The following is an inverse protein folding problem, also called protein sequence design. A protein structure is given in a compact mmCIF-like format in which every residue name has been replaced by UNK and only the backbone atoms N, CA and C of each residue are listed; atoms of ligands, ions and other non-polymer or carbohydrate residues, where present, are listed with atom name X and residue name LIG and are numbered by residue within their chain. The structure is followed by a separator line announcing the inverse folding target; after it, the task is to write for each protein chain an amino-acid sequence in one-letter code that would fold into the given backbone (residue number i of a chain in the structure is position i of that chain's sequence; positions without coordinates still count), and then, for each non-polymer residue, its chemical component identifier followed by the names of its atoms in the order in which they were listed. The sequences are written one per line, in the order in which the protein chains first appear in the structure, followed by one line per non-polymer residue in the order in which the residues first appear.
data_IF_049593901548
#
_entry.id   IF_049593901548
#
_cell.length_a   1.000
_cell.length_b   1.000
_cell.length_c   1.000
_cell.angle_alpha   90.00
_cell.angle_beta   90.00
_cell.angle_gamma   90.00
#
_symmetry.space_group_name_H-M   'P 1'
#
loop_
_entity.id
_entity.type
_entity.pdbx_description
1 polymer ?
#
# COMPACT_ATOMS: atom_id res chain seq x y z
N UNK A 1 -1.41 0.85 16.48
CA UNK A 1 -0.76 -0.49 17.04
C UNK A 1 -1.68 -1.57 16.21
N UNK A 2 -0.76 -2.39 15.66
CA UNK A 2 -1.70 -3.95 15.06
C UNK A 2 -0.51 -4.84 15.17
N UNK A 3 -1.08 -6.22 15.41
CA UNK A 3 -0.16 -7.54 15.58
C UNK A 3 -1.04 -8.49 15.14
N UNK A 4 -0.04 -8.98 13.84
CA UNK A 4 -0.85 -9.37 12.15
C UNK A 4 -0.58 -10.81 12.99
N UNK A 5 -1.01 -11.69 12.77
CA UNK A 5 -1.85 -13.16 13.26
C UNK A 5 -1.77 -14.03 11.79
N UNK A 6 -2.45 -12.89 10.49
CA UNK A 6 -2.07 -13.66 9.54
C UNK A 6 -1.86 -12.07 8.51
N UNK A 7 -0.98 -13.04 7.49
CA UNK A 7 -0.83 -12.04 5.95
C UNK A 7 -0.95 -12.66 4.65
N UNK A 8 -1.44 -12.25 3.91
CA UNK A 8 -1.94 -13.14 2.98
C UNK A 8 -2.71 -14.39 2.91
N UNK A 9 -3.86 -14.78 4.12
CA UNK A 9 -3.79 -15.83 4.75
C UNK A 9 -2.86 -16.47 5.04
N UNK A 10 -1.86 -16.36 5.40
CA UNK A 10 -1.03 -17.53 5.73
C UNK A 10 -0.28 -17.00 7.67
N UNK A 11 -0.36 -17.66 8.53
CA UNK A 11 0.29 -17.76 9.59
C UNK A 11 1.36 -16.85 9.99
N UNK A 12 1.41 -15.64 10.67
CA UNK A 12 2.63 -14.94 10.82
C UNK A 12 3.47 -15.75 11.96
N UNK A 13 4.89 -16.55 12.20
CA UNK A 13 5.16 -16.74 13.07
C UNK A 13 6.54 -16.63 12.90
N UNK A 14 7.14 -15.54 14.13
CA UNK A 14 6.62 -15.24 14.96
C UNK A 14 5.54 -14.11 14.85
N UNK A 15 4.42 -13.84 15.27
CA UNK A 15 3.34 -12.45 15.16
C UNK A 15 4.32 -11.77 15.02
N UNK A 16 3.81 -10.76 14.00
CA UNK A 16 4.40 -9.40 13.60
C UNK A 16 3.87 -7.76 13.95
N UNK A 17 4.30 -7.18 14.81
CA UNK A 17 3.78 -6.09 15.04
C UNK A 17 4.00 -4.74 14.22
N UNK A 18 3.21 -4.07 14.15
CA UNK A 18 3.20 -2.74 13.39
C UNK A 18 2.83 -1.54 13.74
N UNK A 19 3.60 -0.56 14.18
CA UNK A 19 3.43 0.74 14.78
C UNK A 19 2.90 1.77 13.37
N UNK A 20 1.58 2.66 13.27
CA UNK A 20 1.79 3.59 11.93
C UNK A 20 1.18 4.53 12.67
N UNK A 21 2.54 5.70 12.36
CA UNK A 21 2.55 7.07 12.70
C UNK A 21 1.77 8.11 12.07
N UNK A 22 0.81 8.65 12.03
CA UNK A 22 0.16 9.95 11.72
C UNK A 22 1.08 11.30 11.81
N UNK A 23 1.82 11.02 11.00
CA UNK A 23 3.28 12.31 11.27
C UNK A 23 2.97 13.76 11.38
N UNK A 24 1.89 13.94 10.06
CA UNK A 24 1.24 15.43 9.97
C UNK A 24 0.61 15.66 11.73
N UNK A 25 -0.16 14.61 12.14
CA UNK A 25 -0.74 15.18 12.97
C UNK A 25 -0.09 14.98 14.26
N UNK A 26 1.37 14.37 14.42
CA UNK A 26 2.19 14.51 15.50
C UNK A 26 2.77 15.94 15.50
N UNK A 27 3.44 16.12 14.57
CA UNK A 27 3.95 17.37 14.04
C UNK A 27 3.11 18.39 14.18
N UNK A 28 1.94 18.57 13.95
CA UNK A 28 0.73 19.54 14.07
C UNK A 28 0.86 19.88 15.86
N UNK A 29 0.61 18.52 16.30
CA UNK A 29 1.04 18.66 18.13
C UNK A 29 2.14 19.10 18.48
N UNK A 30 2.96 18.50 18.02
CA UNK A 30 4.28 19.23 18.49
C UNK A 30 4.66 21.33 17.99
N UNK A 31 4.03 21.23 16.95
CA UNK A 31 4.26 22.66 16.39
C UNK A 31 2.87 23.72 17.29
N UNK A 32 2.12 22.99 17.78
CA UNK A 32 0.93 23.67 18.30
C UNK A 32 0.11 24.78 17.22
N UNK A 33 0.18 23.62 15.84
CA UNK A 33 -0.79 24.14 14.94
C UNK A 33 -2.18 23.52 14.91
N UNK A 34 -2.93 24.24 14.05
CA UNK A 34 -4.54 23.37 14.27
C UNK A 34 -4.89 23.13 12.64
N UNK A 35 -4.38 23.38 11.46
CA UNK A 35 -4.13 23.23 10.08
C UNK A 35 -2.54 22.62 10.00
N UNK A 36 -2.77 21.58 8.96
CA UNK A 36 -1.96 20.95 8.65
C UNK A 36 -0.84 21.87 7.18
N UNK A 37 -1.93 22.79 6.59
CA UNK A 37 -1.22 23.40 5.91
C UNK A 37 0.00 24.48 6.73
N UNK A 38 -0.32 24.91 7.61
CA UNK A 38 0.43 25.64 8.65
C UNK A 38 1.89 25.41 9.39
N UNK A 39 2.01 23.91 9.30
CA UNK A 39 2.99 23.24 9.80
C UNK A 39 4.40 23.01 8.68
N UNK A 40 5.31 23.71 9.79
CA UNK A 40 7.21 24.28 9.25
C UNK A 40 7.17 22.50 8.83
N UNK A 41 7.63 22.24 7.54
CA UNK A 41 7.82 21.80 6.32
C UNK A 41 9.73 21.40 6.65
N UNK A 42 10.44 22.93 6.89
CA UNK A 42 11.52 23.06 7.19
C UNK A 42 12.13 24.38 7.40
N UNK A 43 13.24 25.00 8.22
CA UNK A 43 13.61 26.23 8.63
C UNK A 43 15.02 26.35 8.01
N UNK A 44 14.84 27.22 7.33
CA UNK A 44 16.27 27.64 6.34
C UNK A 44 16.78 29.21 6.57
N UNK A 45 17.77 29.44 5.80
CA UNK A 45 18.17 30.81 6.02
C UNK A 45 17.44 31.71 5.23
N UNK A 46 16.86 31.14 4.64
CA UNK A 46 15.66 32.06 3.58
C UNK A 46 14.25 31.92 4.43
N UNK A 47 13.88 31.58 5.58
CA UNK A 47 12.76 31.75 5.80
C UNK A 47 12.10 30.15 6.46
N UNK A 48 10.98 30.07 6.62
CA UNK A 48 10.62 28.79 7.05
C UNK A 48 9.62 28.65 5.48
N UNK A 49 9.84 27.43 5.43
CA UNK A 49 8.79 26.61 4.19
C UNK A 49 8.01 25.77 4.96
N UNK A 50 6.29 26.46 5.05
CA UNK A 50 5.44 25.23 5.23
C UNK A 50 4.79 23.97 4.49
N UNK A 51 4.12 23.22 4.96
CA UNK A 51 3.59 22.21 4.43
C UNK A 51 2.52 22.67 3.16
N UNK A 52 2.08 23.87 3.81
CA UNK A 52 0.98 24.37 2.65
C UNK A 52 1.46 24.32 1.37
N UNK A 53 3.07 25.53 1.62
CA UNK A 53 3.69 25.68 -0.09
C UNK A 53 4.35 24.47 -0.75
N UNK A 54 4.30 23.21 -0.21
CA UNK A 54 4.28 22.16 -0.70
C UNK A 54 3.83 21.25 -1.36
N UNK A 55 2.75 21.23 -0.28
CA UNK A 55 1.50 20.16 -0.82
C UNK A 55 0.33 20.59 -1.23
N UNK A 56 -0.43 21.94 -0.66
CA UNK A 56 -1.43 22.20 -1.16
C UNK A 56 -2.00 22.53 -2.52
N UNK A 57 -0.84 22.58 -3.33
CA UNK A 57 -1.29 22.56 -4.99
C UNK A 57 -1.56 21.23 -5.22
N UNK A 58 -0.88 20.16 -4.83
CA UNK A 58 -0.75 18.13 -5.37
C UNK A 58 -2.29 18.34 -4.60
N UNK A 59 -2.75 18.78 -3.48
CA UNK A 59 -3.77 18.09 -2.81
C UNK A 59 -5.26 18.69 -3.70
N UNK A 60 -4.92 19.69 -3.90
CA UNK A 60 -6.32 20.43 -5.02
C UNK A 60 -5.97 19.57 -6.19
N UNK A 61 -5.04 19.70 -6.89
CA UNK A 61 -5.02 18.95 -8.11
C UNK A 61 -5.02 17.43 -8.01
N UNK A 62 -4.54 16.67 -7.23
CA UNK A 62 -5.25 14.98 -7.10
C UNK A 62 -6.71 15.04 -6.43
N UNK A 63 -7.49 15.81 -5.95
CA UNK A 63 -8.61 15.79 -5.53
C UNK A 63 -9.20 16.10 -6.71
N UNK A 64 -8.86 17.17 -7.51
CA UNK A 64 -9.37 17.18 -8.77
C UNK A 64 -10.01 16.26 -10.03
N UNK A 65 -8.42 15.28 -9.79
CA UNK A 65 -8.02 14.58 -10.81
C UNK A 65 -9.10 12.98 -10.39
N UNK A 66 -9.13 12.72 -9.09
CA UNK A 66 -9.77 11.13 -8.36
C UNK A 66 -10.74 11.78 -8.34
N UNK A 67 -11.48 12.82 -7.81
CA UNK A 67 -13.15 12.87 -7.89
C UNK A 67 -14.00 13.34 -9.06
N UNK A 68 -13.41 13.83 -10.07
CA UNK A 68 -13.90 14.55 -11.47
C UNK A 68 -13.47 14.09 -12.62
N UNK A 69 -11.45 14.05 -12.65
CA UNK A 69 -11.24 14.07 -13.85
C UNK A 69 -10.70 12.38 -14.53
N UNK A 70 -10.49 11.85 -13.43
CA UNK A 70 -10.19 10.56 -14.05
C UNK A 70 -10.94 9.49 -14.94
N UNK A 71 -10.33 9.29 -15.72
CA UNK A 71 -11.10 8.32 -17.18
C UNK A 71 -11.40 6.71 -16.53
N UNK A 72 -12.41 7.10 -16.16
CA UNK A 72 -13.26 5.31 -15.47
C UNK A 72 -12.56 4.41 -16.44
N UNK A 73 -13.18 4.56 -18.08
CA UNK A 73 -12.92 3.14 -19.22
C UNK A 73 -11.73 2.82 -18.86
N UNK A 74 -10.68 3.98 -18.77
CA UNK A 74 -9.11 3.29 -19.02
C UNK A 74 -8.82 2.68 -17.67
N UNK A 75 -9.64 3.36 -16.60
CA UNK A 75 -8.94 2.76 -15.31
C UNK A 75 -9.37 1.48 -14.98
N UNK A 76 -10.94 1.14 -15.58
CA UNK A 76 -11.37 -0.17 -15.16
C UNK A 76 -10.63 -1.55 -16.11
N UNK A 77 -10.08 -0.52 -17.73
CA UNK A 77 -9.35 -1.57 -18.26
C UNK A 77 -7.90 -2.01 -17.65
N UNK A 78 -7.36 -1.02 -16.94
CA UNK A 78 -5.78 -1.29 -16.69
C UNK A 78 -5.82 -1.71 -15.82
N UNK A 79 -7.24 -1.96 -14.39
CA UNK A 79 -7.37 -2.94 -13.41
C UNK A 79 -7.08 -4.09 -14.07
N UNK A 80 -8.02 -4.29 -14.99
CA UNK A 80 -7.99 -6.00 -15.43
C UNK A 80 -7.00 -5.77 -15.73
N UNK A 81 -5.94 -5.65 -16.83
CA UNK A 81 -4.81 -5.56 -17.09
C UNK A 81 -3.67 -5.73 -16.41
N UNK A 82 -3.81 -5.32 -14.72
CA UNK A 82 -2.83 -5.38 -14.12
C UNK A 82 -3.17 -6.77 -13.15
N UNK A 83 -4.75 -7.26 -13.28
CA UNK A 83 -4.97 -8.38 -12.57
C UNK A 83 -4.84 -9.69 -13.56
N UNK A 84 -4.36 -9.09 -14.66
CA UNK A 84 -4.28 -10.72 -15.83
C UNK A 84 -2.69 -10.57 -15.44
N UNK A 85 -1.62 -9.47 -15.81
CA UNK A 85 -0.49 -9.94 -15.38
C UNK A 85 0.08 -10.33 -14.32
N UNK A 86 -0.60 -9.58 -13.21
CA UNK A 86 -0.29 -10.57 -12.07
C UNK A 86 -0.43 -11.83 -11.83
N UNK A 87 -1.85 -12.40 -12.35
CA UNK A 87 -1.82 -13.94 -12.09
C UNK A 87 -0.88 -14.46 -13.25
N UNK A 88 -0.29 -13.67 -14.35
CA UNK A 88 0.80 -14.66 -15.34
C UNK A 88 1.68 -14.49 -14.50
N UNK A 89 1.94 -13.57 -13.96
CA UNK A 89 3.72 -13.56 -12.96
C UNK A 89 3.85 -14.31 -11.78
N UNK A 90 2.52 -14.67 -11.56
CA UNK A 90 2.94 -15.51 -9.95
C UNK A 90 2.69 -16.96 -10.98
N UNK A 91 2.01 -17.50 -11.85
CA UNK A 91 1.98 -19.12 -12.69
C UNK A 91 3.71 -19.00 -13.23
N UNK A 92 4.21 -17.86 -13.63
CA UNK A 92 5.65 -18.13 -13.68
C UNK A 92 6.48 -18.08 -12.21
N UNK A 93 5.97 -17.97 -11.47
CA UNK A 93 7.16 -18.37 -10.58
C UNK A 93 7.68 -16.66 -9.85
N UNK A 94 7.33 -16.06 -10.43
CA UNK A 94 7.25 -14.42 -10.25
C UNK A 94 7.55 -13.48 -9.15
N UNK A 95 7.11 -13.79 -8.14
CA UNK A 95 6.25 -13.09 -7.11
C UNK A 95 6.06 -11.53 -6.71
N UNK A 96 7.59 -11.41 -6.72
CA UNK A 96 7.65 -9.84 -6.28
C UNK A 96 7.51 -8.55 -8.02
N UNK A 97 7.29 -8.74 -8.81
CA UNK A 97 6.78 -8.53 -10.14
C UNK A 97 5.54 -8.69 -9.55
N UNK A 98 4.82 -9.55 -9.70
CA UNK A 98 3.02 -9.73 -9.35
C UNK A 98 2.67 -9.23 -8.16
N UNK A 99 3.33 -9.03 -7.06
CA UNK A 99 3.10 -7.70 -5.99
C UNK A 99 3.36 -6.43 -6.50
N UNK A 100 4.37 -6.13 -7.69
CA UNK A 100 3.77 -4.48 -8.07
C UNK A 100 2.51 -4.72 -8.80
N UNK A 101 2.05 -5.27 -9.87
CA UNK A 101 0.54 -5.51 -10.20
C UNK A 101 -0.27 -5.46 -9.37
N UNK A 102 -0.24 -5.89 -8.20
CA UNK A 102 -1.13 -5.86 -6.80
C UNK A 102 -1.36 -4.89 -6.43
N UNK A 103 -0.34 -4.25 -6.31
CA UNK A 103 -0.05 -2.44 -5.84
C UNK A 103 -0.99 -1.38 -6.61
N UNK A 104 -0.62 -1.47 -8.06
CA UNK A 104 -0.82 -0.92 -9.49
C UNK A 104 -2.65 -1.93 -9.18
N UNK A 105 -3.02 -2.80 -9.23
CA UNK A 105 -4.50 -2.72 -9.05
C UNK A 105 -5.18 -2.17 -8.07
N UNK A 106 -4.66 -2.60 -6.78
CA UNK A 106 -5.27 -1.70 -5.34
C UNK A 106 -5.49 -0.20 -5.50
N UNK A 107 -4.37 0.29 -6.25
CA UNK A 107 -4.59 2.16 -6.45
C UNK A 107 -5.68 2.72 -7.46
N UNK A 108 -5.81 1.44 -9.08
CA UNK A 108 -6.41 1.91 -9.46
C UNK A 108 -8.16 1.10 -9.03
N UNK A 109 -8.85 0.60 -8.29
CA UNK A 109 -9.41 0.69 -7.42
C UNK A 109 -9.86 1.34 -6.71
N UNK A 110 -8.70 2.13 -5.88
CA UNK A 110 -9.11 3.28 -4.80
C UNK A 110 -9.39 4.79 -6.05
N UNK A 111 -8.76 4.64 -7.24
CA UNK A 111 -9.14 5.75 -8.10
C UNK A 111 -11.21 5.16 -8.78
N UNK A 112 -11.36 4.36 -8.92
CA UNK A 112 -12.33 3.91 -9.34
C UNK A 112 -13.70 3.97 -8.34
N UNK A 113 -12.75 3.84 -7.22
CA UNK A 113 -14.17 4.04 -5.65
C UNK A 113 -13.86 5.57 -5.40
N UNK A 114 -13.32 6.22 -5.25
CA UNK A 114 -12.90 7.66 -5.49
C UNK A 114 -13.71 7.97 -6.38
N UNK A 115 -14.17 8.35 -7.59
CA UNK A 115 -15.05 8.36 -8.83
C UNK A 115 -16.50 8.55 -8.72
N UNK A 116 -16.69 7.06 -7.78
CA UNK A 116 -17.94 6.80 -7.17
C UNK A 116 -18.39 6.04 -8.56
N UNK A 117 -17.79 5.44 -9.51
CA UNK A 117 -18.28 4.56 -10.59
C UNK A 117 -18.74 3.30 -9.87
N UNK A 118 -18.48 2.69 -8.93
CA UNK A 118 -18.39 1.77 -8.38
C UNK A 118 -19.91 1.67 -7.76
N UNK A 119 -21.11 0.51 -8.15
CA UNK A 119 -21.98 0.09 -6.58
C UNK A 119 -21.32 -0.55 -6.08
N UNK A 120 -22.05 -0.70 -4.82
CA UNK A 120 -21.77 -1.24 -3.19
C UNK A 120 -21.32 -2.81 -3.52
N UNK A 121 -22.46 -3.62 -4.58
CA UNK A 121 -21.82 -5.09 -5.25
C UNK A 121 -20.52 -4.83 -6.23
N UNK A 122 -20.15 -3.85 -6.69
CA UNK A 122 -18.93 -3.95 -7.62
C UNK A 122 -17.60 -4.08 -7.10
N UNK A 123 -17.52 -3.03 -5.80
CA UNK A 123 -16.98 -2.62 -4.51
C UNK A 123 -16.70 -3.55 -4.28
N UNK A 124 -17.58 -4.48 -3.60
CA UNK A 124 -17.33 -5.91 -2.78
C UNK A 124 -16.67 -7.17 -3.70
N UNK A 125 -16.79 -6.78 -5.26
CA UNK A 125 -16.57 -7.65 -6.03
C UNK A 125 -14.75 -7.40 -6.46
N UNK A 126 -14.20 -6.20 -6.41
CA UNK A 126 -13.22 -5.32 -6.47
C UNK A 126 -11.82 -6.05 -5.81
N UNK A 127 -12.76 -5.50 -4.11
CA UNK A 127 -11.96 -5.78 -3.25
C UNK A 127 -11.64 -7.36 -2.69
N UNK A 128 -12.64 -7.97 -2.97
CA UNK A 128 -12.44 -9.76 -3.43
C UNK A 128 -11.00 -10.13 -4.63
N UNK A 129 -11.33 -9.42 -5.52
CA UNK A 129 -10.37 -10.01 -6.73
C UNK A 129 -8.67 -9.90 -6.53
N UNK A 130 -8.49 -7.77 -5.76
CA UNK A 130 -7.67 -7.51 -4.85
C UNK A 130 -6.84 -9.03 -3.91
N UNK A 131 -7.91 -8.89 -3.18
CA UNK A 131 -7.16 -9.72 -2.15
C UNK A 131 -7.26 -10.61 -2.44
N UNK A 132 -8.22 -11.54 -3.53
CA UNK A 132 -7.13 -13.08 -4.19
C UNK A 132 -5.80 -13.11 -4.83
N UNK A 133 -5.60 -11.98 -5.43
CA UNK A 133 -4.06 -11.93 -5.83
C UNK A 133 -3.16 -11.57 -4.68
N UNK A 134 -3.39 -10.64 -4.22
CA UNK A 134 -2.26 -10.57 -2.77
C UNK A 134 -2.15 -11.75 -1.90
N UNK A 135 -3.16 -12.79 -1.69
CA UNK A 135 -3.08 -14.02 -1.28
C UNK A 135 -2.21 -14.77 -2.14
N UNK A 136 -2.46 -14.75 -3.41
CA UNK A 136 -1.54 -15.98 -4.57
C UNK A 136 -0.19 -15.49 -4.34
N UNK A 137 -0.24 -14.03 -4.49
CA UNK A 137 1.22 -13.51 -4.64
C UNK A 137 2.02 -13.71 -2.49
N UNK A 138 1.34 -13.30 -1.67
CA UNK A 138 1.90 -14.07 -0.28
C UNK A 138 2.36 -15.59 -0.32
N UNK A 139 1.51 -16.35 -1.56
CA UNK A 139 1.68 -17.90 -0.99
C UNK A 139 2.97 -18.26 -2.36
N UNK A 140 3.05 -17.53 -3.25
CA UNK A 140 4.39 -17.69 -4.10
C UNK A 140 5.36 -17.46 -3.56
N UNK A 141 5.34 -16.30 -3.09
CA UNK A 141 6.52 -15.50 -2.25
C UNK A 141 7.19 -16.47 -0.92
N UNK A 142 6.05 -17.00 -0.52
CA UNK A 142 6.44 -18.01 0.90
C UNK A 142 6.99 -19.27 0.17
N UNK A 143 6.47 -19.80 -0.65
CA UNK A 143 7.00 -20.81 -1.31
C UNK A 143 8.49 -20.72 -2.28
N UNK A 144 9.01 -19.75 -2.45
CA UNK A 144 10.17 -19.19 -3.05
C UNK A 144 11.32 -19.09 -2.17
N UNK A 145 10.83 -18.71 -0.81
CA UNK A 145 11.53 -17.98 0.06
C UNK A 145 11.69 -20.01 0.65
N UNK A 146 10.62 -20.72 1.08
CA UNK A 146 10.66 -22.23 1.18
C UNK A 146 11.98 -22.59 0.52
N UNK A 147 11.86 -22.97 -0.47
CA UNK A 147 12.48 -23.38 -1.93
C UNK A 147 14.22 -23.35 -1.61
N UNK A 148 14.29 -21.90 -0.89
CA UNK A 148 15.47 -21.46 -0.39
C UNK A 148 16.14 -21.76 0.64
N UNK A 149 15.56 -22.44 1.15
CA UNK A 149 15.64 -23.37 2.70
C UNK A 149 15.27 -21.97 4.23
N UNK A 150 15.06 -21.18 3.59
CA UNK A 150 14.51 -19.62 4.39
C UNK A 150 15.70 -19.05 5.02
N UNK A 151 16.55 -18.68 3.97
CA UNK A 151 17.91 -18.17 4.59
C UNK A 151 18.49 -16.87 5.18
N UNK A 152 17.02 -15.97 5.74
CA UNK A 152 17.11 -15.02 6.63
C UNK A 152 16.33 -15.77 7.99
N UNK A 153 15.87 -16.95 7.97
CA UNK A 153 15.76 -17.48 9.27
C UNK A 153 17.38 -17.50 10.14
N UNK A 154 17.45 -16.57 10.83
CA UNK A 154 18.61 -16.83 11.59
C UNK A 154 18.40 -18.59 12.08
N UNK A 155 19.67 -18.85 12.28
CA UNK A 155 19.44 -20.65 12.46
C UNK A 155 19.34 -20.57 14.18
N UNK A 156 18.47 -20.47 15.00
CA UNK A 156 18.31 -20.26 16.24
C UNK A 156 18.61 -21.30 17.25
N UNK A 157 19.74 -22.57 16.61
CA UNK A 157 20.80 -22.91 17.25
C UNK A 157 21.69 -22.38 17.94
N UNK A 158 21.91 -21.04 17.45
CA UNK A 158 23.46 -20.12 17.60
C UNK A 158 23.14 -19.15 18.33
N UNK A 159 22.07 -18.60 18.90
CA UNK A 159 21.89 -17.47 19.55
C UNK A 159 21.57 -17.63 21.15
N UNK A 160 21.18 -19.00 21.30
CA UNK A 160 20.89 -19.65 22.64
C UNK A 160 21.91 -19.87 23.86
N UNK A 161 23.17 -20.15 22.90
CA UNK A 161 24.72 -20.47 23.74
C UNK A 161 25.63 -18.89 23.98
N UNK A 162 24.93 -17.65 23.96
CA UNK A 162 25.97 -16.59 23.78
C UNK A 162 25.36 -15.72 25.36
#
# INVERSE_FOLDING_TARGET
FTYFQQVGGLDCRPVSGEITYGLERIAMYLQEVESVYELAWTVGAEGVVTYGDVFHQNEVEQSTYNFEQADVDALTSWFETCEREGQRLIAAGLPLPAYEQTLKASHTFNLLDSRHALSVGERQRYILRVRGLARAVAQAYFAAREALGFPLLLNTAKAANG
#
